data_IF_129410118328
#
_entry.id   IF_129410118328
#
_cell.length_a   1.000
_cell.length_b   1.000
_cell.length_c   1.000
_cell.angle_alpha   90.00
_cell.angle_beta   90.00
_cell.angle_gamma   90.00
#
_symmetry.space_group_name_H-M   'P 1'
#
loop_
_entity.id
_entity.type
_entity.pdbx_description
1 polymer ?
#
# COMPACT_ATOMS: atom_id res chain seq x y z
N UNK A 1 -37.41 2.57 -19.51
CA UNK A 1 -36.57 1.52 -19.39
C UNK A 1 -34.70 2.41 -18.74
N UNK A 2 -34.44 1.60 -17.83
CA UNK A 2 -33.11 2.26 -17.53
C UNK A 2 -32.34 1.07 -16.63
N UNK A 3 -31.37 0.97 -17.38
CA UNK A 3 -30.54 -0.45 -17.05
C UNK A 3 -29.62 0.37 -16.07
N UNK A 4 -29.81 0.27 -14.28
CA UNK A 4 -29.10 0.19 -13.13
C UNK A 4 -27.50 -0.41 -13.94
N UNK A 5 -26.49 0.10 -14.64
CA UNK A 5 -25.27 -0.55 -14.28
C UNK A 5 -24.61 -0.44 -12.96
N UNK A 6 -24.79 -1.85 -12.59
CA UNK A 6 -24.46 -1.65 -10.87
C UNK A 6 -22.87 -1.87 -11.41
N UNK A 7 -21.87 -0.72 -11.31
CA UNK A 7 -20.53 -1.03 -10.90
C UNK A 7 -20.13 -2.34 -9.53
N UNK A 8 -19.28 -2.89 -10.00
CA UNK A 8 -18.94 -3.62 -9.03
C UNK A 8 -17.83 -3.11 -8.01
N UNK A 9 -17.93 -3.31 -6.98
CA UNK A 9 -16.50 -2.93 -5.98
C UNK A 9 -15.26 -3.56 -6.56
N UNK A 10 -14.51 -3.16 -7.83
CA UNK A 10 -13.40 -3.64 -7.44
C UNK A 10 -12.26 -4.16 -6.28
N UNK A 11 -12.15 -5.52 -6.29
CA UNK A 11 -11.46 -6.06 -5.44
C UNK A 11 -10.00 -5.20 -5.34
N UNK A 12 -9.57 -4.56 -4.37
CA UNK A 12 -8.12 -4.11 -3.81
C UNK A 12 -7.13 -5.12 -4.48
N UNK A 13 -6.06 -5.14 -4.86
CA UNK A 13 -4.67 -6.31 -5.16
C UNK A 13 -4.47 -5.99 -3.93
N UNK A 14 -4.49 -7.18 -3.04
CA UNK A 14 -4.42 -7.66 -1.76
C UNK A 14 -2.46 -7.73 -2.05
N UNK A 15 -1.61 -6.69 -1.77
CA UNK A 15 0.10 -6.79 -2.07
C UNK A 15 0.06 -8.17 -1.46
N UNK A 16 0.56 -8.85 -2.31
CA UNK A 16 1.47 -10.48 -2.13
C UNK A 16 2.54 -9.84 -1.28
N UNK A 17 2.42 -9.87 0.25
CA UNK A 17 3.61 -9.33 1.06
C UNK A 17 4.97 -10.72 0.76
N UNK A 18 6.21 -9.97 0.44
CA UNK A 18 7.01 -11.11 0.33
C UNK A 18 7.27 -11.86 1.64
N UNK A 19 7.34 -13.41 1.26
CA UNK A 19 7.18 -14.30 2.28
C UNK A 19 8.46 -14.28 3.08
N UNK A 20 8.77 -14.03 3.60
CA UNK A 20 10.34 -14.55 4.34
C UNK A 20 9.89 -15.53 5.76
N UNK A 21 10.87 -16.21 6.06
CA UNK A 21 10.76 -17.37 6.80
C UNK A 21 10.62 -16.95 8.17
N UNK A 22 9.28 -17.49 8.86
CA UNK A 22 9.64 -16.83 10.57
C UNK A 22 11.31 -17.41 10.88
N UNK A 23 11.70 -16.57 11.97
CA UNK A 23 12.88 -16.23 12.72
C UNK A 23 13.12 -17.75 13.38
N UNK A 24 12.52 -18.52 13.61
CA UNK A 24 12.16 -19.86 14.47
C UNK A 24 12.45 -21.23 13.50
N UNK A 25 12.05 -20.92 12.08
CA UNK A 25 12.45 -21.76 11.18
C UNK A 25 14.14 -21.21 10.53
N UNK A 26 14.73 -20.28 11.22
CA UNK A 26 16.15 -20.18 10.60
C UNK A 26 17.16 -20.83 11.32
N UNK A 27 18.59 -20.98 10.88
CA UNK A 27 19.09 -21.60 11.02
C UNK A 27 19.95 -20.70 12.10
N UNK A 28 20.05 -21.68 13.94
CA UNK A 28 20.50 -20.80 14.90
C UNK A 28 22.24 -20.24 15.20
N UNK A 29 22.84 -19.44 15.20
CA UNK A 29 24.30 -19.48 15.74
C UNK A 29 24.56 -18.82 16.45
N UNK A 30 24.48 -19.19 17.94
CA UNK A 30 24.53 -18.49 19.25
C UNK A 30 26.05 -17.44 18.58
N UNK A 31 25.74 -16.38 19.30
CA UNK A 31 26.98 -15.09 19.50
C UNK A 31 28.29 -15.70 19.98
N UNK A 32 28.14 -16.50 20.52
CA UNK A 32 29.65 -17.06 21.34
C UNK A 32 30.12 -17.89 19.92
N UNK A 33 28.86 -18.36 19.02
CA UNK A 33 29.97 -19.45 18.02
C UNK A 33 30.27 -18.18 17.03
N UNK A 34 29.64 -17.34 16.79
CA UNK A 34 30.29 -15.90 16.02
C UNK A 34 31.70 -15.86 16.13
N UNK A 35 32.26 -15.90 17.58
CA UNK A 35 32.99 -15.22 18.09
C UNK A 35 34.05 -16.28 18.00
N UNK A 36 33.53 -17.48 18.17
CA UNK A 36 35.19 -18.90 18.08
C UNK A 36 35.37 -19.13 16.42
N UNK A 37 34.05 -18.88 15.74
CA UNK A 37 34.17 -19.59 14.36
C UNK A 37 34.74 -18.60 13.30
N UNK A 38 34.61 -17.39 14.16
CA UNK A 38 34.77 -16.07 13.49
C UNK A 38 33.93 -15.70 11.92
N UNK A 39 34.41 -14.64 11.19
CA UNK A 39 33.69 -14.04 10.41
C UNK A 39 33.26 -15.18 9.04
N UNK A 40 34.42 -16.17 9.07
CA UNK A 40 34.63 -16.68 7.83
C UNK A 40 33.64 -18.08 8.04
N UNK A 41 33.22 -18.48 9.22
CA UNK A 41 32.64 -19.64 9.92
C UNK A 41 31.05 -19.29 9.37
N UNK A 42 30.68 -18.38 9.50
CA UNK A 42 29.22 -17.25 9.41
C UNK A 42 28.93 -16.87 8.32
N UNK A 43 29.90 -16.63 7.62
CA UNK A 43 29.54 -16.45 6.22
C UNK A 43 29.66 -17.54 5.23
N UNK A 44 30.19 -18.49 5.71
CA UNK A 44 29.80 -20.46 5.33
C UNK A 44 28.78 -20.91 5.42
N UNK A 45 27.83 -20.83 6.68
CA UNK A 45 26.97 -21.20 7.18
C UNK A 45 25.51 -20.17 6.36
N UNK A 46 26.12 -19.03 5.90
CA UNK A 46 25.02 -18.00 5.22
C UNK A 46 25.23 -18.34 3.63
N UNK A 47 26.18 -19.01 3.08
CA UNK A 47 26.69 -19.61 1.58
C UNK A 47 25.64 -20.61 1.85
N UNK A 48 25.65 -21.53 2.57
CA UNK A 48 25.05 -23.22 2.54
C UNK A 48 23.44 -23.01 3.04
N UNK A 49 23.19 -21.60 3.59
CA UNK A 49 21.35 -21.82 4.13
C UNK A 49 21.09 -20.22 3.67
N UNK A 50 21.61 -19.46 2.92
CA UNK A 50 20.77 -18.65 2.33
C UNK A 50 21.09 -16.95 3.82
N UNK A 51 20.57 -17.83 4.49
CA UNK A 51 20.28 -16.83 6.02
C UNK A 51 20.65 -17.72 7.19
N UNK A 52 20.96 -16.70 8.54
CA UNK A 52 21.46 -17.38 9.87
C UNK A 52 20.51 -16.23 10.47
N UNK A 53 20.03 -16.80 12.15
CA UNK A 53 20.41 -16.01 12.97
C UNK A 53 21.06 -15.85 13.73
N UNK A 54 21.36 -15.07 14.49
CA UNK A 54 22.44 -14.93 15.45
C UNK A 54 21.68 -15.05 17.09
N UNK A 55 21.50 -15.49 17.74
CA UNK A 55 20.99 -15.39 19.34
C UNK A 55 21.78 -15.54 20.23
N UNK A 56 21.49 -14.62 21.47
CA UNK A 56 22.51 -14.47 22.89
C UNK A 56 21.39 -15.16 23.31
N UNK A 57 21.82 -15.83 24.53
CA UNK A 57 21.08 -16.79 24.90
C UNK A 57 19.90 -16.94 24.52
N UNK A 58 19.98 -17.63 23.52
CA UNK A 58 18.76 -18.30 22.08
C UNK A 58 17.62 -17.13 22.48
N UNK A 59 17.90 -16.11 22.53
CA UNK A 59 17.05 -15.09 21.96
C UNK A 59 17.85 -14.67 21.05
N UNK A 60 17.02 -14.59 19.94
CA UNK A 60 17.34 -14.16 18.52
C UNK A 60 17.54 -12.11 18.28
N UNK A 61 18.55 -11.84 17.53
CA UNK A 61 19.42 -10.49 18.49
C UNK A 61 19.55 -9.68 16.82
N UNK A 62 19.81 -10.90 15.47
CA UNK A 62 20.28 -10.40 14.37
C UNK A 62 19.98 -11.43 13.33
N UNK A 63 19.84 -11.17 12.22
CA UNK A 63 20.00 -12.06 10.71
C UNK A 63 20.78 -11.62 9.82
N UNK A 64 21.82 -12.56 9.43
CA UNK A 64 23.05 -12.53 8.55
C UNK A 64 22.32 -13.11 7.71
N UNK A 65 22.55 -12.47 6.46
CA UNK A 65 22.30 -12.28 4.78
C UNK A 65 23.35 -12.22 3.71
N UNK A 66 23.23 -12.68 2.64
CA UNK A 66 23.99 -12.72 2.18
C UNK A 66 23.55 -10.83 1.31
N UNK A 67 24.25 -10.30 0.82
CA UNK A 67 24.11 -9.13 -0.05
C UNK A 67 23.02 -8.83 -1.27
N UNK A 68 23.17 -10.21 -1.80
CA UNK A 68 22.23 -10.39 -2.71
C UNK A 68 20.91 -10.77 -2.31
N UNK A 69 20.95 -11.34 -1.65
CA UNK A 69 19.39 -11.80 -0.59
C UNK A 69 18.65 -10.70 0.03
N UNK A 70 19.84 -9.79 0.30
CA UNK A 70 18.91 -8.57 0.78
C UNK A 70 18.56 -7.47 -0.12
N UNK A 71 19.32 -7.56 -1.52
CA UNK A 71 19.30 -6.36 -2.69
C UNK A 71 17.62 -7.29 -3.23
N UNK A 72 17.65 -8.26 -3.14
CA UNK A 72 16.32 -9.40 -3.99
C UNK A 72 15.42 -8.87 -2.93
N UNK A 73 15.26 -8.71 -1.75
CA UNK A 73 14.29 -8.48 -0.61
C UNK A 73 13.78 -7.27 -0.63
N UNK A 74 14.75 -6.48 -1.13
CA UNK A 74 13.99 -5.04 -1.33
C UNK A 74 13.39 -4.83 -2.40
N UNK A 75 13.88 -5.31 -3.79
CA UNK A 75 13.22 -5.56 -5.06
C UNK A 75 11.98 -5.90 -4.87
N UNK A 76 11.59 -7.26 -4.14
CA UNK A 76 10.48 -7.58 -3.95
C UNK A 76 9.36 -6.82 -3.10
N UNK A 77 9.82 -5.89 -2.03
CA UNK A 77 9.00 -5.40 -1.69
C UNK A 77 8.61 -4.10 -2.42
N UNK A 78 9.56 -3.27 -3.18
CA UNK A 78 9.63 -2.44 -4.02
C UNK A 78 8.38 -2.88 -5.39
N UNK A 79 8.24 -3.33 -6.14
CA UNK A 79 7.87 -4.80 -6.57
C UNK A 79 6.21 -5.07 -6.11
N UNK A 80 6.13 -5.46 -4.89
CA UNK A 80 4.68 -5.61 -3.98
C UNK A 80 4.21 -4.33 -3.80
N UNK A 81 4.91 -3.40 -3.18
CA UNK A 81 4.03 -1.84 -3.07
C UNK A 81 3.98 -1.00 -4.85
N UNK A 82 4.54 -1.27 -5.70
CA UNK A 82 4.19 -0.70 -6.88
C UNK A 82 2.76 -0.81 -7.69
N UNK A 83 2.03 -1.33 -7.02
CA UNK A 83 0.68 -1.34 -7.75
C UNK A 83 -0.24 -0.50 -6.85
N UNK A 84 0.22 -0.42 -5.38
CA UNK A 84 -0.45 0.36 -3.65
C UNK A 84 -0.23 1.80 -4.56
N UNK A 85 1.38 2.12 -4.81
CA UNK A 85 1.67 3.21 -5.11
C UNK A 85 0.87 3.89 -6.63
N UNK A 86 0.45 2.99 -8.02
CA UNK A 86 0.27 3.61 -9.08
C UNK A 86 -1.37 3.81 -8.77
N UNK A 87 -2.32 2.54 -7.77
CA UNK A 87 -3.59 3.06 -7.52
C UNK A 87 -3.32 4.71 -6.32
N UNK A 88 -2.82 4.91 -5.79
CA UNK A 88 -2.68 6.14 -4.78
C UNK A 88 -2.48 7.14 -6.31
N UNK A 89 -1.33 6.95 -6.41
CA UNK A 89 -1.25 8.48 -7.81
C UNK A 89 -2.29 8.15 -8.70
N UNK A 90 -3.22 7.59 -8.79
CA UNK A 90 -4.56 7.64 -9.91
C UNK A 90 -5.54 8.45 -9.25
N UNK A 91 -5.77 7.76 -7.59
CA UNK A 91 -6.48 8.51 -6.79
C UNK A 91 -6.47 10.06 -6.59
N UNK A 92 -5.29 10.38 -6.46
CA UNK A 92 -4.65 12.07 -6.24
C UNK A 92 -4.70 12.11 -7.52
N UNK A 93 -4.53 12.31 -8.86
CA UNK A 93 -4.84 12.87 -9.81
C UNK A 93 -6.30 12.77 -10.18
N UNK A 94 -7.21 11.72 -10.28
CA UNK A 94 -8.08 12.20 -10.14
C UNK A 94 -9.42 13.60 -8.76
N UNK A 95 -8.54 13.61 -7.51
CA UNK A 95 -9.02 14.71 -6.68
C UNK A 95 -8.45 15.71 -7.32
N UNK A 96 -7.32 15.68 -7.41
CA UNK A 96 -6.79 16.93 -8.39
C UNK A 96 -7.69 17.66 -9.24
N UNK A 97 -7.81 17.36 -10.08
CA UNK A 97 -8.43 16.84 -10.94
C UNK A 97 -10.34 17.91 -10.81
N UNK A 98 -10.76 17.09 -9.83
CA UNK A 98 -12.13 17.60 -9.52
C UNK A 98 -11.68 18.84 -8.70
N UNK A 99 -10.84 19.24 -7.70
CA UNK A 99 -10.52 20.20 -7.16
C UNK A 99 -10.18 21.74 -7.66
N UNK A 100 -9.42 21.53 -9.14
CA UNK A 100 -9.08 22.10 -10.00
C UNK A 100 -10.73 22.96 -11.10
N UNK A 101 -11.23 21.72 -11.00
CA UNK A 101 -12.62 22.11 -11.81
C UNK A 101 -13.48 23.24 -10.00
N UNK A 102 -13.40 23.08 -9.33
CA UNK A 102 -14.28 23.76 -8.18
C UNK A 102 -13.22 25.51 -8.05
N UNK A 103 -12.37 25.14 -8.14
CA UNK A 103 -11.43 26.28 -8.41
C UNK A 103 -10.92 27.12 -9.29
N UNK A 104 -11.63 26.43 -10.82
CA UNK A 104 -11.69 27.23 -11.74
C UNK A 104 -12.47 28.97 -12.00
N UNK A 105 -11.23 29.53 -12.68
CA UNK A 105 -12.21 30.77 -12.64
C UNK A 105 -13.97 30.64 -13.06
N UNK A 106 -14.71 31.78 -12.15
CA UNK A 106 -15.80 31.49 -12.78
C UNK A 106 -17.06 30.39 -12.17
N UNK A 107 -16.20 29.48 -11.64
CA UNK A 107 -16.52 28.08 -11.14
C UNK A 107 -17.45 28.38 -10.04
N UNK A 108 -17.77 29.54 -8.64
CA UNK A 108 -18.81 30.37 -7.86
C UNK A 108 -19.71 30.83 -9.15
N UNK A 109 -19.81 31.46 -10.13
CA UNK A 109 -20.74 32.14 -10.59
C UNK A 109 -21.34 30.91 -11.43
N UNK A 110 -20.63 29.97 -12.25
CA UNK A 110 -21.56 28.89 -12.38
C UNK A 110 -21.97 28.09 -11.27
N UNK A 111 -21.96 28.09 -10.04
CA UNK A 111 -22.81 26.94 -9.21
C UNK A 111 -23.97 28.46 -8.59
N UNK A 112 -23.93 29.50 -8.78
CA UNK A 112 -24.84 30.38 -8.54
C UNK A 112 -25.90 30.47 -9.92
N UNK A 113 -25.18 29.98 -11.03
CA UNK A 113 -26.35 29.90 -11.94
C UNK A 113 -26.83 28.30 -11.76
N UNK A 114 -26.32 27.62 -11.84
CA UNK A 114 -27.21 26.38 -11.10
C UNK A 114 -28.31 26.34 -10.19
N UNK A 115 -27.99 27.26 -8.87
CA UNK A 115 -28.70 27.44 -7.87
C UNK A 115 -30.00 28.26 -8.15
N UNK A 116 -29.79 29.36 -9.28
CA UNK A 116 -30.38 30.30 -9.28
C UNK A 116 -31.67 29.69 -10.56
N UNK A 117 -31.14 28.49 -11.01
CA UNK A 117 -32.30 27.88 -12.26
C UNK A 117 -33.76 27.58 -11.21
N UNK A 118 -34.48 27.95 -11.90
CA UNK A 118 -35.81 27.00 -11.64
C UNK A 118 -36.09 25.93 -11.49
N UNK A 119 -36.21 24.91 -10.22
CA UNK A 119 -36.45 23.66 -10.33
C UNK A 119 -37.51 23.52 -11.17
N UNK A 120 -37.39 22.28 -12.12
CA UNK A 120 -38.01 21.44 -13.02
C UNK A 120 -38.89 20.51 -12.34
N UNK A 121 -40.19 21.04 -11.61
CA UNK A 121 -40.50 20.27 -10.96
C UNK A 121 -41.55 19.25 -11.96
N UNK A 122 -41.23 18.52 -12.42
CA UNK A 122 -42.16 17.16 -12.94
C UNK A 122 -43.52 17.01 -11.99
N UNK A 123 -44.58 18.10 -11.79
CA UNK A 123 -45.37 17.39 -10.70
C UNK A 123 -45.87 18.73 -10.13
N UNK A 124 -46.90 18.14 -9.51
CA UNK A 124 -47.93 19.15 -8.17
C UNK A 124 -46.70 19.32 -7.14
N UNK A 125 -46.82 20.59 -7.15
CA UNK A 125 -45.54 21.35 -5.84
C UNK A 125 -46.79 21.13 -4.76
N UNK A 126 -46.32 20.98 -3.28
CA UNK A 126 -46.88 21.20 -2.10
C UNK A 126 -45.75 21.90 -1.61
N UNK A 127 -46.27 23.04 -1.59
CA UNK A 127 -45.41 23.86 -0.60
C UNK A 127 -46.14 23.96 0.29
N UNK A 128 -45.52 23.79 1.41
CA UNK A 128 -46.02 23.54 3.35
C UNK A 128 -46.28 25.26 3.56
N UNK A 129 -46.96 25.42 4.34
CA UNK A 129 -47.92 26.80 4.79
C UNK A 129 -46.68 27.18 5.51
N UNK A 130 -45.77 28.65 5.06
CA UNK A 130 -44.63 29.12 5.36
C UNK A 130 -45.61 29.90 6.80
N UNK A 131 -45.10 29.65 8.45
CA UNK A 131 -46.11 30.42 9.23
C UNK A 131 -44.71 31.35 9.47
#
# INVERSE_FOLDING_TARGET
>A
MGILASSPLEAVPMSVAPKFDALDALPRTPASDVKKLGWRGVMKSVARDGQVVVTNHNTPEAVILSAETYDAMLRALDAAAAPQRSALEELQAKFDARLAALQAAGAGARLRDVMARPAALRGKVKAGASH
#
